data_IF_183672698337
#
_entry.id   IF_183672698337
#
_cell.length_a   1.000
_cell.length_b   1.000
_cell.length_c   1.000
_cell.angle_alpha   90.00
_cell.angle_beta   90.00
_cell.angle_gamma   90.00
#
_symmetry.space_group_name_H-M   'P 1'
#
loop_
_entity.id
_entity.type
_entity.pdbx_description
1 polymer ?
#
# COMPACT_ATOMS: atom_id res chain seq x y z
N UNK A 1 -74.61 -23.18 -15.15
CA UNK A 1 -73.60 -22.30 -14.42
C UNK A 1 -72.39 -22.89 -14.60
N UNK A 2 -71.49 -21.64 -15.62
CA UNK A 2 -70.45 -21.96 -16.59
C UNK A 2 -68.91 -22.24 -16.20
N UNK A 3 -68.67 -23.00 -16.32
CA UNK A 3 -67.30 -23.70 -15.54
C UNK A 3 -65.99 -22.86 -16.94
N UNK A 4 -66.71 -22.84 -18.09
CA UNK A 4 -66.09 -21.77 -18.95
C UNK A 4 -66.09 -20.66 -18.48
N UNK A 5 -66.66 -19.46 -18.01
CA UNK A 5 -66.77 -18.24 -17.30
C UNK A 5 -65.32 -18.24 -16.60
N UNK A 6 -65.35 -19.53 -15.35
CA UNK A 6 -64.44 -19.18 -14.14
C UNK A 6 -62.94 -19.50 -14.71
N UNK A 7 -63.35 -20.61 -15.93
CA UNK A 7 -61.71 -20.56 -16.52
C UNK A 7 -61.05 -19.96 -17.15
N UNK A 8 -61.92 -18.89 -17.83
CA UNK A 8 -61.31 -17.58 -18.68
C UNK A 8 -60.99 -16.92 -17.52
N UNK A 9 -61.48 -16.26 -16.42
CA UNK A 9 -61.03 -15.91 -15.14
C UNK A 9 -59.96 -16.01 -14.66
N UNK A 10 -59.39 -17.35 -14.53
CA UNK A 10 -58.13 -17.85 -14.01
C UNK A 10 -57.08 -17.36 -14.92
N UNK A 11 -57.61 -17.76 -15.87
CA UNK A 11 -56.19 -17.27 -17.11
C UNK A 11 -56.25 -16.02 -17.66
N UNK A 12 -56.91 -14.86 -17.55
CA UNK A 12 -56.75 -13.95 -16.93
C UNK A 12 -56.18 -13.66 -15.99
N UNK A 13 -56.22 -13.96 -14.87
CA UNK A 13 -55.44 -13.01 -13.48
C UNK A 13 -53.97 -13.99 -13.78
N UNK A 14 -53.86 -15.25 -14.13
CA UNK A 14 -52.66 -15.60 -14.26
C UNK A 14 -51.77 -14.72 -15.48
N UNK A 15 -52.09 -14.72 -16.74
CA UNK A 15 -51.47 -13.39 -17.40
C UNK A 15 -51.66 -11.94 -16.94
N UNK A 16 -52.02 -11.36 -16.08
CA UNK A 16 -52.20 -10.24 -15.09
C UNK A 16 -51.08 -10.89 -14.49
N UNK A 17 -50.52 -11.68 -13.88
CA UNK A 17 -49.59 -11.53 -12.88
C UNK A 17 -48.44 -12.26 -13.60
N UNK A 18 -48.36 -12.76 -14.36
CA UNK A 18 -46.72 -12.96 -15.09
C UNK A 18 -46.45 -11.63 -16.03
N UNK A 19 -47.92 -10.90 -16.57
CA UNK A 19 -47.59 -9.37 -17.08
C UNK A 19 -46.65 -8.60 -15.97
N UNK A 20 -47.68 -8.82 -14.32
CA UNK A 20 -46.93 -7.66 -13.85
C UNK A 20 -45.46 -8.07 -13.42
N UNK A 21 -44.95 -9.00 -13.24
CA UNK A 21 -43.94 -9.63 -12.56
C UNK A 21 -43.03 -9.39 -13.86
N UNK A 22 -42.94 -10.03 -15.32
CA UNK A 22 -42.42 -9.45 -16.40
C UNK A 22 -41.94 -7.85 -16.37
N UNK A 23 -42.97 -6.93 -15.60
CA UNK A 23 -43.27 -5.56 -15.71
C UNK A 23 -42.05 -5.55 -14.45
N UNK A 24 -42.38 -5.66 -13.51
CA UNK A 24 -41.17 -5.36 -12.23
C UNK A 24 -40.05 -6.12 -12.54
N UNK A 25 -40.10 -6.88 -13.28
CA UNK A 25 -38.58 -7.52 -13.62
C UNK A 25 -37.71 -6.54 -14.58
N UNK A 26 -38.55 -6.31 -15.74
CA UNK A 26 -37.99 -5.23 -16.40
C UNK A 26 -37.70 -3.64 -15.78
N UNK A 27 -38.58 -3.25 -14.95
CA UNK A 27 -38.33 -1.62 -14.19
C UNK A 27 -36.84 -2.35 -13.11
N UNK A 28 -37.51 -3.47 -12.29
CA UNK A 28 -36.46 -3.20 -11.17
C UNK A 28 -35.05 -4.29 -11.37
N UNK A 29 -35.20 -5.00 -12.53
CA UNK A 29 -33.49 -5.69 -12.73
C UNK A 29 -33.52 -5.42 -14.19
N UNK A 30 -34.52 -4.64 -15.40
CA UNK A 30 -34.24 -4.48 -16.75
C UNK A 30 -33.34 -3.08 -16.55
N UNK A 31 -33.17 -1.97 -16.23
CA UNK A 31 -32.71 -0.69 -15.75
C UNK A 31 -31.30 -0.34 -15.63
N UNK A 32 -30.53 -1.34 -15.10
CA UNK A 32 -29.23 -1.70 -15.01
C UNK A 32 -27.94 -1.78 -16.67
N UNK A 33 -28.33 -0.70 -17.11
CA UNK A 33 -27.87 -0.36 -18.19
C UNK A 33 -26.85 -2.17 -18.63
N UNK A 34 -26.93 -2.87 -19.53
CA UNK A 34 -26.20 -3.66 -20.00
C UNK A 34 -24.91 -3.18 -20.30
N UNK A 35 -23.68 -3.55 -19.59
CA UNK A 35 -22.38 -3.15 -20.09
C UNK A 35 -22.49 -3.41 -21.71
N UNK A 36 -22.10 -2.66 -22.65
CA UNK A 36 -21.61 -2.87 -23.82
C UNK A 36 -19.98 -3.02 -24.48
N UNK A 37 -19.01 -2.02 -24.45
CA UNK A 37 -18.17 -2.31 -24.51
C UNK A 37 -17.05 -2.33 -23.57
N UNK A 38 -17.21 -2.27 -22.24
CA UNK A 38 -16.90 -2.47 -21.27
C UNK A 38 -16.81 -3.91 -20.21
N UNK A 39 -18.04 -4.65 -20.87
CA UNK A 39 -18.47 -6.23 -20.54
C UNK A 39 -17.10 -7.06 -20.99
N UNK A 40 -16.43 -7.36 -21.98
CA UNK A 40 -15.39 -7.88 -22.06
C UNK A 40 -14.20 -8.06 -20.86
N UNK A 41 -14.01 -6.59 -20.42
CA UNK A 41 -12.58 -6.35 -19.56
C UNK A 41 -13.20 -6.21 -18.35
N UNK A 42 -15.08 -6.27 -17.97
CA UNK A 42 -15.08 -6.31 -16.98
C UNK A 42 -15.31 -8.23 -16.61
N UNK A 43 -15.58 -9.08 -17.40
CA UNK A 43 -15.35 -10.39 -17.32
C UNK A 43 -14.34 -10.70 -16.86
N UNK A 44 -13.56 -10.65 -17.71
CA UNK A 44 -11.70 -10.73 -18.19
C UNK A 44 -11.41 -10.45 -16.35
N UNK A 45 -11.69 -9.67 -15.91
CA UNK A 45 -10.92 -8.96 -14.43
C UNK A 45 -11.53 -9.52 -13.23
N UNK A 46 -12.79 -9.88 -13.76
CA UNK A 46 -13.61 -10.52 -12.70
C UNK A 46 -13.38 -12.48 -12.55
N UNK A 47 -12.95 -12.51 -13.86
CA UNK A 47 -13.01 -13.65 -13.58
C UNK A 47 -11.12 -14.56 -13.40
N UNK A 48 -10.32 -13.55 -13.56
CA UNK A 48 -9.25 -13.63 -13.10
C UNK A 48 -8.85 -13.86 -11.17
N UNK A 49 -9.63 -12.67 -11.00
CA UNK A 49 -10.27 -12.13 -9.56
C UNK A 49 -10.73 -13.33 -8.82
N UNK A 50 -11.38 -14.39 -9.40
CA UNK A 50 -12.22 -15.52 -8.99
C UNK A 50 -11.26 -16.74 -9.02
N UNK A 51 -10.10 -16.66 -9.36
CA UNK A 51 -9.26 -17.86 -9.52
C UNK A 51 -8.65 -18.03 -8.02
N UNK A 52 -9.38 -19.38 -7.61
CA UNK A 52 -9.34 -19.57 -6.18
C UNK A 52 -7.50 -20.09 -5.68
N UNK A 53 -6.81 -19.06 -5.02
CA UNK A 53 -4.84 -18.94 -4.51
C UNK A 53 -4.84 -19.41 -3.13
N UNK A 54 -6.02 -20.22 -2.47
CA UNK A 54 -5.73 -20.43 -1.16
C UNK A 54 -6.04 -19.72 0.15
N UNK A 55 -6.06 -18.44 -0.21
CA UNK A 55 -6.22 -17.40 0.63
C UNK A 55 -4.68 -16.97 1.03
N UNK A 56 -3.55 -17.68 0.14
CA UNK A 56 -2.02 -17.35 0.47
C UNK A 56 -1.48 -16.98 -0.97
N UNK A 57 -2.02 -16.71 -1.69
CA UNK A 57 -1.88 -15.84 -2.96
C UNK A 57 -3.15 -15.27 -3.49
N UNK A 58 -2.54 -14.88 -4.91
CA UNK A 58 -3.73 -14.08 -5.96
C UNK A 58 -2.93 -14.09 -7.43
N UNK A 59 -3.83 -13.89 -8.10
CA UNK A 59 -3.98 -13.50 -9.94
C UNK A 59 -4.28 -12.10 -10.03
N UNK A 60 -3.12 -11.80 -10.97
CA UNK A 60 -3.17 -10.85 -11.68
C UNK A 60 -3.43 -10.92 -13.17
N UNK A 61 -4.11 -10.01 -14.07
CA UNK A 61 -4.45 -9.60 -15.43
C UNK A 61 -3.35 -10.10 -15.89
N UNK A 62 -2.30 -9.55 -15.83
CA UNK A 62 -0.85 -9.83 -16.44
C UNK A 62 -0.30 -10.58 -16.04
N UNK A 63 -0.73 -11.43 -14.97
CA UNK A 63 0.36 -12.67 -14.43
C UNK A 63 0.50 -13.37 -15.57
N UNK A 64 1.77 -14.62 -15.30
CA UNK A 64 2.45 -15.47 -16.31
C UNK A 64 1.44 -16.84 -16.23
N UNK A 65 1.24 -16.97 -17.81
CA UNK A 65 0.52 -18.02 -18.29
C UNK A 65 1.48 -19.43 -18.87
N UNK A 66 0.88 -20.07 -17.96
CA UNK A 66 2.38 -21.85 -18.09
C UNK A 66 1.22 -22.59 -18.54
N UNK A 67 0.00 -22.79 -18.45
CA UNK A 67 -0.65 -24.08 -19.45
C UNK A 67 -1.97 -23.49 -19.26
N UNK A 68 -2.23 -22.65 -20.35
CA UNK A 68 -4.35 -22.67 -20.51
C UNK A 68 -4.39 -20.86 -20.58
N UNK A 69 -5.36 -20.52 -20.53
CA UNK A 69 -5.80 -19.03 -20.95
C UNK A 69 -5.84 -18.20 -19.51
N UNK A 70 -5.51 -19.13 -18.46
CA UNK A 70 -5.70 -18.16 -17.44
C UNK A 70 -4.24 -18.37 -16.72
N UNK A 71 -4.14 -16.87 -15.79
CA UNK A 71 -2.90 -16.79 -14.89
C UNK A 71 -2.82 -17.36 -14.00
N UNK A 72 -1.66 -17.78 -13.57
CA UNK A 72 -1.27 -18.49 -12.54
C UNK A 72 -1.54 -17.66 -11.11
N UNK A 73 -1.53 -18.39 -10.01
CA UNK A 73 -1.13 -17.95 -8.67
C UNK A 73 0.35 -16.85 -8.63
N UNK A 74 0.30 -16.12 -8.02
CA UNK A 74 1.40 -15.29 -7.19
C UNK A 74 1.23 -15.67 -5.48
N UNK A 75 2.10 -16.51 -4.80
CA UNK A 75 2.01 -16.87 -3.75
C UNK A 75 2.77 -15.89 -2.90
N UNK A 76 1.92 -16.20 -1.64
CA UNK A 76 2.80 -15.06 -0.22
C UNK A 76 3.85 -15.63 0.28
N UNK A 77 4.95 -15.35 1.11
CA UNK A 77 6.16 -15.96 1.18
C UNK A 77 5.92 -17.19 1.63
N UNK A 78 7.01 -18.23 1.67
CA UNK A 78 6.80 -19.69 2.11
C UNK A 78 5.32 -20.73 1.71
N UNK A 79 4.83 -20.08 1.27
CA UNK A 79 3.75 -20.67 -0.10
C UNK A 79 4.16 -21.38 -1.51
N UNK A 80 3.35 -22.18 -2.06
CA UNK A 80 3.27 -22.87 -3.15
C UNK A 80 2.78 -23.86 -3.81
N UNK A 81 2.63 -24.36 -4.91
CA UNK A 81 1.91 -25.33 -5.25
C UNK A 81 1.18 -24.67 -6.14
N UNK A 82 0.17 -24.74 -7.50
CA UNK A 82 -0.34 -24.25 -8.28
C UNK A 82 -1.66 -23.25 -7.38
N UNK A 83 -2.29 -23.63 -6.36
CA UNK A 83 -3.17 -22.54 -5.86
C UNK A 83 -2.50 -22.06 -4.32
N UNK A 84 -1.39 -22.13 -4.62
CA UNK A 84 -0.50 -21.89 -3.42
C UNK A 84 -0.74 -22.26 -1.83
N UNK A 85 -1.43 -23.50 -1.84
CA UNK A 85 -1.94 -24.33 -0.95
C UNK A 85 -0.97 -25.22 -0.14
N UNK A 86 0.15 -24.95 -0.51
CA UNK A 86 1.69 -25.71 0.01
C UNK A 86 2.92 -24.76 0.41
N UNK A 87 2.11 -25.29 1.86
CA UNK A 87 3.37 -24.50 3.11
C UNK A 87 4.68 -24.85 3.33
N UNK A 88 5.15 -24.31 3.06
CA UNK A 88 6.87 -24.91 3.14
C UNK A 88 7.19 -23.96 4.78
N UNK A 89 7.61 -25.09 6.04
CA UNK A 89 7.50 -24.78 7.22
C UNK A 89 9.31 -24.39 7.62
N UNK A 90 9.88 -24.43 6.71
CA UNK A 90 11.80 -24.30 6.80
C UNK A 90 11.61 -23.06 6.35
N UNK A 91 10.81 -22.23 5.90
CA UNK A 91 11.26 -21.29 4.88
C UNK A 91 11.66 -20.04 5.64
N UNK A 92 12.65 -19.13 5.02
CA UNK A 92 12.86 -18.08 5.42
C UNK A 92 11.69 -16.77 5.81
N UNK A 93 11.57 -16.55 6.54
CA UNK A 93 10.00 -15.16 6.61
C UNK A 93 11.20 -14.15 6.08
N UNK A 94 10.62 -13.44 5.46
CA UNK A 94 10.98 -11.90 5.05
C UNK A 94 9.80 -11.19 5.61
N UNK A 95 10.76 -10.58 6.84
CA UNK A 95 10.76 -9.12 7.05
C UNK A 95 11.41 -8.10 6.59
N UNK A 96 12.01 -7.87 5.50
CA UNK A 96 13.19 -7.13 4.74
C UNK A 96 12.15 -5.92 4.06
N UNK A 97 11.27 -5.94 3.35
CA UNK A 97 10.59 -4.93 2.21
C UNK A 97 9.53 -4.47 2.77
N UNK A 98 9.56 -3.18 2.43
CA UNK A 98 8.63 -2.39 2.89
C UNK A 98 6.95 -2.37 2.89
N UNK A 99 6.94 -3.59 1.88
CA UNK A 99 5.53 -3.48 0.91
C UNK A 99 4.35 -3.64 2.00
N UNK A 100 3.27 -3.08 1.46
CA UNK A 100 2.29 -2.93 2.20
C UNK A 100 0.69 -3.79 2.28
N UNK A 101 1.64 -4.99 2.24
CA UNK A 101 0.72 -5.99 1.57
C UNK A 101 -0.81 -5.99 2.71
N UNK A 102 -0.14 -5.63 4.60
CA UNK A 102 -1.47 -5.67 5.31
C UNK A 102 -2.57 -4.80 4.51
N UNK A 103 -2.46 -3.18 3.69
CA UNK A 103 -3.95 -3.46 3.52
C UNK A 103 -4.44 -3.72 2.18
N UNK A 104 -3.81 -4.96 1.48
CA UNK A 104 -4.96 -5.36 0.55
C UNK A 104 -6.19 -6.01 0.81
N UNK A 105 -6.49 -6.71 2.25
CA UNK A 105 -7.44 -6.89 2.54
C UNK A 105 -8.99 -5.88 2.64
N UNK A 106 -8.37 -4.72 3.04
CA UNK A 106 -9.01 -3.41 2.82
C UNK A 106 -9.65 -2.92 1.33
N UNK A 107 -9.11 -3.34 0.66
CA UNK A 107 -9.20 -2.72 -1.05
C UNK A 107 -10.00 -4.09 -1.50
N UNK A 108 -9.47 -5.19 -0.95
CA UNK A 108 -10.78 -6.49 -1.72
C UNK A 108 -12.02 -6.74 -1.27
N UNK A 109 -11.91 -6.01 0.31
CA UNK A 109 -13.41 -5.74 0.78
C UNK A 109 -14.21 -4.81 0.21
N UNK A 110 -13.56 -3.86 -0.50
CA UNK A 110 -13.78 -2.58 -1.14
C UNK A 110 -13.76 -3.28 -2.81
N UNK A 111 -13.85 -3.60 -3.55
CA UNK A 111 -13.81 -4.07 -5.00
C UNK A 111 -14.50 -3.22 -5.57
N UNK A 112 -15.83 -3.31 -5.43
CA UNK A 112 -16.47 -2.64 -6.29
C UNK A 112 -16.48 -0.93 -6.61
N UNK A 113 -16.62 -0.65 -5.10
CA UNK A 113 -15.87 1.13 -5.08
C UNK A 113 -14.68 1.30 -5.44
N UNK A 114 -13.99 0.43 -5.27
CA UNK A 114 -12.35 0.74 -6.04
C UNK A 114 -12.33 0.36 -7.58
N UNK A 115 -12.91 -0.60 -7.94
CA UNK A 115 -12.35 -1.10 -9.11
C UNK A 115 -12.42 0.51 -10.65
N UNK A 116 -11.89 0.00 -11.44
CA UNK A 116 -11.63 1.49 -12.62
C UNK A 116 -11.42 0.52 -13.58
N UNK A 117 -12.78 0.96 -15.14
CA UNK A 117 -11.87 0.52 -17.07
C UNK A 117 -12.21 1.69 -17.18
N UNK A 118 -10.52 1.99 -17.67
CA UNK A 118 -9.74 2.81 -18.64
C UNK A 118 -10.11 2.64 -20.14
N UNK A 119 -10.68 3.48 -20.46
CA UNK A 119 -11.06 3.53 -22.06
C UNK A 119 -9.59 3.44 -22.81
N UNK A 120 -9.54 3.17 -23.94
CA UNK A 120 -8.31 2.95 -24.65
C UNK A 120 -7.60 4.12 -25.38
N UNK A 121 -8.88 4.98 -25.25
CA UNK A 121 -8.48 6.53 -25.23
C UNK A 121 -8.25 7.33 -24.45
N UNK A 122 -8.42 6.90 -23.21
CA UNK A 122 -7.97 7.88 -22.25
C UNK A 122 -6.73 8.14 -22.54
N UNK A 123 -6.74 10.14 -21.85
CA UNK A 123 -6.28 10.81 -21.85
C UNK A 123 -4.59 11.00 -22.78
N UNK A 124 -4.58 10.34 -24.08
CA UNK A 124 -3.53 10.18 -24.93
C UNK A 124 -2.84 11.68 -25.29
N UNK A 125 -3.06 12.54 -24.44
CA UNK A 125 -2.56 14.03 -24.83
C UNK A 125 -1.62 14.20 -23.60
N UNK A 126 -0.26 14.44 -23.38
CA UNK A 126 0.67 14.92 -23.18
C UNK A 126 0.08 15.67 -21.81
N UNK A 127 -0.83 16.87 -22.06
CA UNK A 127 -1.05 17.93 -20.87
C UNK A 127 -2.87 17.46 -21.11
N UNK A 128 -3.08 18.31 -19.85
CA UNK A 128 -4.76 18.48 -19.40
C UNK A 128 -4.98 19.48 -20.39
N UNK A 129 -6.19 20.19 -20.36
CA UNK A 129 -6.62 21.03 -21.29
C UNK A 129 -6.17 22.50 -20.46
N UNK A 130 -5.50 22.75 -19.65
CA UNK A 130 -4.77 23.78 -18.98
C UNK A 130 -3.75 23.72 -19.47
N UNK A 131 -3.12 23.36 -20.11
CA UNK A 131 -1.69 22.38 -20.23
C UNK A 131 -0.89 22.15 -19.11
N UNK A 132 -1.36 21.63 -18.13
CA UNK A 132 -0.67 21.46 -16.63
C UNK A 132 -0.37 19.66 -17.10
N UNK A 133 0.32 19.07 -16.25
CA UNK A 133 0.63 17.56 -16.12
C UNK A 133 0.18 17.03 -15.17
N UNK A 134 -0.99 17.67 -14.09
CA UNK A 134 -1.87 17.37 -13.58
C UNK A 134 -3.18 17.24 -12.83
N UNK A 135 -3.56 16.28 -12.33
CA UNK A 135 -5.51 16.35 -12.37
C UNK A 135 -5.73 17.43 -11.54
N UNK A 136 -6.19 18.50 -12.02
CA UNK A 136 -7.11 19.14 -10.55
C UNK A 136 -8.26 18.45 -9.62
N UNK A 137 -8.60 17.18 -10.39
CA UNK A 137 -9.72 16.49 -9.27
C UNK A 137 -8.70 15.93 -8.37
N UNK A 138 -7.71 15.16 -8.71
CA UNK A 138 -6.87 14.49 -7.89
C UNK A 138 -5.96 15.50 -7.23
N UNK A 139 -5.79 16.71 -7.13
CA UNK A 139 -5.36 17.93 -6.91
C UNK A 139 -6.48 18.03 -5.73
N UNK A 140 -7.82 18.21 -6.18
CA UNK A 140 -8.52 18.71 -5.35
C UNK A 140 -9.33 17.70 -3.83
N UNK A 141 -9.11 16.22 -4.41
CA UNK A 141 -9.19 14.99 -3.23
C UNK A 141 -7.93 15.00 -2.47
N UNK A 142 -6.59 15.52 -2.79
CA UNK A 142 -5.97 15.13 -1.89
C UNK A 142 -5.47 16.22 -0.60
N UNK A 143 -5.98 17.85 -0.84
CA UNK A 143 -6.20 18.82 -0.48
C UNK A 143 -7.68 18.09 0.40
N UNK A 144 -8.32 18.30 0.15
CA UNK A 144 -9.47 17.80 1.46
C UNK A 144 -9.20 16.21 2.22
N UNK A 145 -8.44 15.12 1.76
CA UNK A 145 -7.81 14.09 2.50
C UNK A 145 -6.98 15.21 3.68
N UNK A 146 -6.33 15.94 3.36
CA UNK A 146 -5.20 16.69 4.75
C UNK A 146 -6.21 17.59 5.17
N UNK A 147 -6.95 18.18 4.56
CA UNK A 147 -7.75 19.06 5.61
C UNK A 147 -8.88 17.93 6.73
N UNK A 148 -9.11 16.60 6.08
CA UNK A 148 -10.24 15.59 6.97
C UNK A 148 -9.40 15.32 8.12
N UNK A 149 -8.21 14.94 7.82
CA UNK A 149 -6.78 14.45 9.11
C UNK A 149 -6.30 15.20 9.23
N UNK A 150 -5.80 16.47 9.34
CA UNK A 150 -5.54 17.13 9.89
C UNK A 150 -4.19 17.29 9.53
N UNK A 151 -3.30 16.23 8.79
CA UNK A 151 -2.19 15.73 8.94
C UNK A 151 -1.09 16.63 8.22
N UNK A 152 -0.85 17.77 7.35
CA UNK A 152 -0.81 18.51 6.57
C UNK A 152 -1.70 20.03 6.07
N UNK A 153 -0.56 20.83 5.94
CA UNK A 153 -1.39 22.21 5.80
C UNK A 153 -1.36 22.29 4.57
N UNK A 154 -2.37 22.69 3.58
CA UNK A 154 -2.44 22.59 1.93
C UNK A 154 -2.60 24.02 1.79
N UNK A 155 -3.28 24.89 2.49
CA UNK A 155 -3.92 26.02 1.93
C UNK A 155 -2.17 27.07 1.85
N UNK A 156 -2.20 28.07 0.63
CA UNK A 156 -1.20 28.60 -0.17
C UNK A 156 -0.05 27.60 -0.31
N UNK A 157 -0.31 26.53 -0.38
CA UNK A 157 1.01 25.65 -0.80
C UNK A 157 0.56 25.22 -2.36
N UNK A 158 1.89 24.76 -3.52
CA UNK A 158 1.26 24.43 -4.37
C UNK A 158 1.75 23.14 -4.40
N UNK A 159 0.95 22.29 -5.15
CA UNK A 159 1.13 20.19 -4.64
C UNK A 159 1.75 20.36 -6.64
N UNK A 160 2.66 19.52 -6.58
CA UNK A 160 2.98 18.86 -7.42
C UNK A 160 3.30 17.07 -7.21
N UNK A 161 3.29 16.10 -8.56
CA UNK A 161 3.11 15.01 -8.70
C UNK A 161 4.51 14.46 -8.93
N UNK A 162 4.77 13.16 -8.31
CA UNK A 162 6.07 12.56 -8.87
C UNK A 162 5.88 11.41 -8.99
N UNK A 163 6.19 10.27 -9.94
CA UNK A 163 6.33 8.94 -9.53
C UNK A 163 7.49 8.13 -8.15
N UNK A 164 6.25 8.20 -7.67
CA UNK A 164 6.65 8.13 -5.92
C UNK A 164 7.56 9.42 -4.81
N UNK A 165 7.29 9.04 -3.63
CA UNK A 165 8.37 10.31 -3.39
C UNK A 165 9.67 10.26 -3.50
N UNK A 166 10.09 9.27 -3.67
CA UNK A 166 11.84 9.12 -4.77
C UNK A 166 12.15 9.89 -5.86
N UNK A 167 10.89 9.87 -6.58
CA UNK A 167 11.69 10.96 -7.70
C UNK A 167 11.25 12.72 -6.61
N UNK A 168 10.43 12.91 -6.12
CA UNK A 168 9.97 14.02 -5.40
C UNK A 168 11.20 14.81 -4.51
N UNK A 169 11.78 13.83 -4.20
CA UNK A 169 12.88 14.10 -2.98
C UNK A 169 14.04 14.60 -4.43
N UNK A 170 14.49 13.62 -4.75
CA UNK A 170 15.40 14.12 -5.99
C UNK A 170 15.12 15.33 -6.62
N UNK A 171 13.77 15.70 -7.20
CA UNK A 171 13.13 17.39 -7.49
C UNK A 171 13.47 18.26 -6.93
N UNK A 172 13.24 18.35 -5.30
CA UNK A 172 13.36 19.20 -4.19
C UNK A 172 14.98 19.47 -4.54
N UNK A 173 15.88 18.08 -4.31
CA UNK A 173 17.14 18.26 -4.12
C UNK A 173 18.16 19.10 -5.42
N UNK A 174 17.33 19.16 -6.44
CA UNK A 174 17.50 19.82 -7.81
C UNK A 174 17.28 20.93 -7.19
N UNK A 175 15.95 21.56 -7.18
CA UNK A 175 15.43 22.90 -6.77
C UNK A 175 15.81 23.62 -5.97
N UNK A 176 16.51 23.13 -5.01
CA UNK A 176 17.23 24.07 -3.86
C UNK A 176 18.71 23.76 -3.95
N UNK A 177 18.95 23.49 -5.25
CA UNK A 177 20.69 23.61 -5.44
C UNK A 177 21.27 25.20 -6.08
N UNK A 178 22.25 25.58 -5.78
CA UNK A 178 22.52 26.58 -6.00
C UNK A 178 22.90 26.42 -7.83
N UNK A 179 22.24 27.81 -8.71
CA UNK A 179 22.97 27.56 -10.22
C UNK A 179 24.19 27.97 -10.60
N UNK A 180 24.88 28.35 -9.30
CA UNK A 180 26.29 29.10 -10.20
C UNK A 180 27.18 28.90 -9.40
N UNK A 181 28.57 28.16 -10.18
CA UNK A 181 29.38 27.55 -9.77
C UNK A 181 30.76 28.09 -9.17
N UNK A 182 30.42 29.53 -8.84
CA UNK A 182 30.98 30.16 -7.47
C UNK A 182 30.28 30.11 -6.00
N UNK A 183 29.05 29.61 -5.67
CA UNK A 183 29.04 28.60 -4.26
C UNK A 183 28.91 27.70 -4.47
N UNK A 184 29.56 27.31 -3.04
CA UNK A 184 30.46 25.61 -2.50
C UNK A 184 29.26 24.74 -2.68
N UNK A 185 29.59 23.62 -3.27
CA UNK A 185 28.45 22.69 -3.37
C UNK A 185 27.17 22.20 -1.74
N UNK A 186 26.64 22.28 -1.99
CA UNK A 186 25.36 22.36 -1.05
C UNK A 186 25.30 20.55 -0.73
N UNK A 187 25.54 20.69 0.92
CA UNK A 187 25.63 19.31 1.59
C UNK A 187 24.17 18.75 1.36
N UNK A 188 24.09 17.97 1.33
CA UNK A 188 22.61 17.05 1.49
C UNK A 188 23.15 15.80 3.17
N UNK A 189 22.25 16.71 4.08
CA UNK A 189 22.47 15.59 5.17
C UNK A 189 21.42 15.24 5.73
N UNK A 190 21.02 14.11 6.63
CA UNK A 190 20.37 13.50 7.35
C UNK A 190 20.70 13.45 8.52
N UNK A 191 19.95 13.13 9.97
CA UNK A 191 20.17 12.50 11.00
C UNK A 191 19.98 10.71 10.77
N UNK A 192 20.79 10.20 11.65
CA UNK A 192 20.72 8.82 11.78
C UNK A 192 19.92 8.65 13.16
N UNK A 193 18.88 7.30 12.63
CA UNK A 193 19.16 6.51 11.65
C UNK A 193 18.07 7.08 10.40
N UNK A 194 18.47 6.57 9.48
CA UNK A 194 17.93 7.23 7.95
C UNK A 194 17.59 6.38 7.22
N UNK A 195 16.85 6.71 6.35
CA UNK A 195 16.27 6.11 5.23
C UNK A 195 18.03 6.05 4.09
N UNK A 196 18.11 4.53 3.76
CA UNK A 196 18.96 4.30 3.25
C UNK A 196 19.17 4.95 1.48
N UNK A 197 18.28 4.98 1.03
CA UNK A 197 17.59 5.73 -0.24
C UNK A 197 18.15 7.15 -0.33
N UNK A 198 17.97 7.84 0.57
CA UNK A 198 18.52 8.98 0.38
C UNK A 198 19.91 9.19 0.21
N UNK A 199 20.82 8.39 1.37
CA UNK A 199 22.11 8.69 0.68
C UNK A 199 22.45 8.04 -0.58
N UNK A 200 22.01 7.04 -1.04
CA UNK A 200 22.00 6.44 -2.50
C UNK A 200 21.86 7.49 -3.41
N UNK A 201 20.52 7.89 -3.20
CA UNK A 201 20.28 8.91 -4.06
C UNK A 201 21.41 10.24 -4.18
N UNK A 202 21.31 10.93 -3.23
CA UNK A 202 22.91 11.80 -3.08
C UNK A 202 23.83 11.47 -3.74
N UNK A 203 24.54 10.69 -3.35
CA UNK A 203 25.58 9.82 -4.03
C UNK A 203 25.31 9.53 -5.70
N UNK A 204 24.68 9.13 -5.47
CA UNK A 204 24.31 8.72 -7.41
C UNK A 204 24.33 10.01 -8.51
N UNK A 205 23.39 10.58 -7.58
CA UNK A 205 23.31 12.75 -8.60
C UNK A 205 24.36 13.17 -7.82
N UNK A 206 25.38 12.79 -6.81
CA UNK A 206 26.52 13.95 -6.73
C UNK A 206 27.67 13.90 -7.42
N UNK A 207 27.20 13.75 -9.25
CA UNK A 207 27.63 14.68 -10.45
C UNK A 207 26.43 15.86 -10.41
N UNK A 208 26.64 16.26 -9.87
CA UNK A 208 25.16 17.50 -9.94
C UNK A 208 24.70 17.97 -8.38
N UNK A 209 24.74 18.88 -7.90
CA UNK A 209 24.73 19.46 -6.55
C UNK A 209 23.57 19.39 -5.96
N UNK A 210 23.46 19.44 -5.02
CA UNK A 210 21.91 18.65 -4.68
C UNK A 210 21.68 19.07 -3.29
N UNK A 211 20.30 19.87 -2.17
CA UNK A 211 20.01 20.36 -1.15
C UNK A 211 18.16 20.25 -0.74
N UNK A 212 18.02 19.31 0.22
CA UNK A 212 16.22 19.75 0.35
C UNK A 212 15.53 20.37 1.38
N UNK A 213 14.45 20.82 0.89
CA UNK A 213 13.70 21.58 1.68
C UNK A 213 12.05 21.63 1.51
N UNK A 214 10.90 21.94 2.32
CA UNK A 214 9.71 21.57 1.56
C UNK A 214 9.11 22.98 0.86
N UNK A 215 7.96 22.89 -0.13
CA UNK A 215 8.14 24.10 -1.20
C UNK A 215 6.96 24.90 -0.66
N UNK A 216 7.12 26.04 0.01
CA UNK A 216 6.64 27.23 0.11
C UNK A 216 6.71 28.72 -0.99
N UNK A 217 8.34 28.28 -1.48
CA UNK A 217 8.54 29.01 -2.42
C UNK A 217 8.30 29.15 -4.11
N UNK A 218 8.09 29.76 -4.32
CA UNK A 218 7.30 29.76 -5.98
C UNK A 218 8.44 29.49 -6.68
N UNK A 219 9.95 30.32 -7.18
CA UNK A 219 10.62 29.64 -7.39
C UNK A 219 11.56 28.01 -7.26
N UNK A 220 11.29 27.49 -5.88
CA UNK A 220 11.10 25.74 -6.12
C UNK A 220 10.51 25.16 -6.41
N UNK A 221 9.26 25.62 -6.30
CA UNK A 221 8.40 24.50 -7.31
C UNK A 221 8.54 24.76 -8.46
N UNK A 222 8.84 26.03 -9.26
CA UNK A 222 8.96 26.15 -10.57
C UNK A 222 10.29 25.51 -11.43
N UNK A 223 11.21 25.17 -10.37
CA UNK A 223 12.44 24.48 -10.29
C UNK A 223 11.97 22.86 -10.70
N UNK A 224 11.21 22.52 -9.33
CA UNK A 224 10.98 21.09 -9.19
C UNK A 224 9.64 20.80 -10.57
N UNK A 225 9.47 21.67 -11.33
CA UNK A 225 8.49 21.60 -12.29
C UNK A 225 9.40 21.03 -13.92
N UNK A 226 10.85 22.09 -13.82
CA UNK A 226 11.24 21.74 -14.53
C UNK A 226 11.96 20.45 -14.85
N UNK A 227 12.43 20.07 -13.39
CA UNK A 227 12.75 18.61 -13.15
C UNK A 227 11.97 17.39 -13.52
N UNK A 228 10.78 17.93 -13.49
CA UNK A 228 9.77 16.59 -13.41
C UNK A 228 9.59 16.76 -15.08
N UNK A 229 9.53 18.23 -16.02
CA UNK A 229 9.42 18.08 -17.06
C UNK A 229 10.51 16.98 -18.04
N UNK A 230 11.37 18.15 -17.27
CA UNK A 230 12.97 16.91 -18.15
C UNK A 230 13.30 15.67 -17.62
N UNK A 231 12.66 14.84 -16.90
CA UNK A 231 12.98 13.90 -16.65
C UNK A 231 12.19 12.80 -16.72
N UNK A 232 10.21 13.05 -17.11
CA UNK A 232 9.75 11.64 -17.40
C UNK A 232 8.43 12.49 -18.15
N UNK A 233 8.16 13.85 -18.29
CA UNK A 233 7.43 15.00 -18.49
C UNK A 233 5.87 14.67 -18.00
N UNK A 234 5.91 14.71 -16.49
CA UNK A 234 5.24 13.95 -15.52
C UNK A 234 4.81 12.80 -15.17
N UNK A 235 3.32 12.71 -14.70
CA UNK A 235 3.20 11.19 -14.40
C UNK A 235 2.27 10.93 -14.94
N UNK A 236 2.94 9.49 -15.07
CA UNK A 236 1.10 8.67 -16.14
C UNK A 236 -0.56 9.14 -15.88
N UNK A 237 -0.70 9.09 -16.44
CA UNK A 237 -2.44 9.69 -16.59
C UNK A 237 -3.09 8.54 -15.91
N UNK A 238 -3.39 7.62 -15.84
CA UNK A 238 -3.46 5.92 -15.13
C UNK A 238 -3.12 5.78 -14.17
N UNK A 239 -2.10 6.50 -14.10
CA UNK A 239 -1.40 6.21 -11.90
C UNK A 239 -2.35 7.61 -11.77
N UNK A 240 -2.68 8.35 -12.08
CA UNK A 240 -3.81 9.45 -11.48
C UNK A 240 -4.82 9.32 -11.31
N UNK A 241 -5.34 8.67 -12.59
CA UNK A 241 -6.95 8.27 -12.19
C UNK A 241 -7.40 7.19 -11.25
N UNK A 242 -6.13 5.91 -11.57
CA UNK A 242 -6.32 5.57 -9.93
C UNK A 242 -6.47 5.55 -8.99
N UNK A 243 -5.30 6.44 -8.64
CA UNK A 243 -5.21 7.00 -7.46
C UNK A 243 -6.66 8.11 -7.01
N UNK A 244 -7.07 8.69 -7.95
CA UNK A 244 -8.07 9.63 -7.93
C UNK A 244 -9.26 8.64 -7.69
N UNK A 245 -9.49 7.68 -8.19
CA UNK A 245 -10.85 6.35 -7.78
C UNK A 245 -10.17 6.07 -5.96
N UNK A 246 -9.01 5.12 -6.09
CA UNK A 246 -9.02 4.79 -4.58
C UNK A 246 -8.89 6.38 -3.63
N UNK A 247 -8.66 6.94 -4.01
CA UNK A 247 -9.35 8.55 -2.60
C UNK A 247 -10.25 8.72 -2.60
N UNK A 248 -11.20 8.63 -3.38
CA UNK A 248 -12.60 8.55 -3.48
C UNK A 248 -13.45 7.91 -2.32
N UNK A 249 -12.99 6.52 -2.40
CA UNK A 249 -13.20 5.57 -1.61
C UNK A 249 -12.52 5.84 0.00
N UNK A 250 -11.05 6.39 -0.43
CA UNK A 250 -10.49 6.77 1.57
C UNK A 250 -11.47 8.11 1.90
N UNK A 251 -12.04 9.00 0.66
CA UNK A 251 -12.57 9.72 1.37
C UNK A 251 -14.27 9.65 1.98
N UNK A 252 -14.97 8.53 1.73
CA UNK A 252 -15.73 7.83 2.13
C UNK A 252 -15.84 7.81 3.98
N UNK A 253 -16.81 8.32 4.54
CA UNK A 253 -16.82 8.45 6.13
C UNK A 253 -15.85 9.23 6.66
N UNK A 254 -15.46 10.19 5.99
CA UNK A 254 -14.65 10.84 6.22
C UNK A 254 -13.12 10.07 6.82
N UNK A 255 -12.55 9.46 6.11
CA UNK A 255 -11.86 8.63 5.97
C UNK A 255 -11.23 7.33 7.47
N UNK A 256 -12.54 7.52 7.77
CA UNK A 256 -12.57 6.68 9.22
C UNK A 256 -12.02 5.12 8.89
N UNK A 257 -13.04 4.77 7.74
CA UNK A 257 -12.76 3.18 7.80
C UNK A 257 -11.09 3.09 7.14
N UNK A 258 -10.55 3.27 6.46
CA UNK A 258 -8.95 3.25 6.13
C UNK A 258 -8.53 3.32 7.60
N UNK A 259 -8.21 4.34 7.97
CA UNK A 259 -7.53 4.71 9.16
C UNK A 259 -7.67 3.87 10.20
N UNK A 260 -9.30 3.12 10.71
CA UNK A 260 -9.34 2.44 11.64
C UNK A 260 -8.90 1.14 11.12
N UNK A 261 -9.10 0.26 10.11
CA UNK A 261 -8.55 -0.73 9.43
C UNK A 261 -7.03 -0.19 9.69
N UNK A 262 -6.43 0.40 8.94
CA UNK A 262 -4.61 0.29 9.54
C UNK A 262 -3.92 0.46 10.55
N UNK A 263 -4.44 1.18 12.13
CA UNK A 263 -4.52 0.97 13.48
C UNK A 263 -4.79 0.14 13.76
N UNK A 264 -6.26 -0.47 13.58
CA UNK A 264 -6.57 -1.84 14.61
C UNK A 264 -5.33 -2.75 13.96
N UNK A 265 -4.80 -3.02 12.43
CA UNK A 265 -4.04 -3.88 12.24
C UNK A 265 -3.11 -4.55 12.77
N UNK A 266 -2.45 -2.77 12.74
CA UNK A 266 -1.35 -2.83 12.59
C UNK A 266 -0.80 -2.64 14.43
N UNK A 267 -1.65 -2.23 15.29
CA UNK A 267 -1.54 -2.09 16.45
C UNK A 267 -1.95 -3.31 17.44
N UNK A 268 -2.79 -4.37 16.46
CA UNK A 268 -2.76 -5.59 17.05
C UNK A 268 -1.19 -6.33 16.59
N UNK A 269 -0.65 -6.15 15.84
CA UNK A 269 0.74 -6.75 15.06
C UNK A 269 1.96 -5.91 16.09
N UNK A 270 1.70 -4.81 16.27
CA UNK A 270 2.81 -4.21 17.44
C UNK A 270 2.79 -4.70 18.95
N UNK A 271 1.17 -5.14 19.29
CA UNK A 271 1.03 -5.59 20.71
C UNK A 271 1.56 -7.38 20.79
N UNK A 272 1.08 -8.13 19.70
CA UNK A 272 1.80 -9.18 19.68
C UNK A 272 3.43 -9.38 19.87
N UNK A 273 3.61 -8.72 18.75
CA UNK A 273 5.38 -9.14 19.00
C UNK A 273 5.71 -8.26 19.98
N UNK A 274 5.20 -7.22 20.56
CA UNK A 274 5.95 -6.71 21.76
C UNK A 274 6.08 -7.31 23.07
N UNK A 275 5.07 -8.23 23.09
CA UNK A 275 4.56 -9.22 23.68
C UNK A 275 5.48 -10.73 23.79
N UNK A 276 5.84 -11.28 22.93
CA UNK A 276 6.73 -11.75 22.73
C UNK A 276 8.33 -11.38 22.69
N UNK A 277 8.63 -10.67 22.18
CA UNK A 277 9.80 -9.80 22.57
C UNK A 277 10.02 -9.73 24.05
N UNK A 278 8.81 -9.26 24.91
CA UNK A 278 9.29 -9.27 26.12
C UNK A 278 9.29 -10.58 27.34
N UNK A 279 9.04 -11.40 26.62
CA UNK A 279 9.67 -13.01 26.94
C UNK A 279 10.96 -13.45 26.97
N UNK A 280 11.66 -12.50 26.22
CA UNK A 280 13.44 -12.60 26.46
C UNK A 280 14.06 -11.48 26.47
N UNK A 281 15.57 -11.49 27.14
CA UNK A 281 16.36 -10.11 27.22
C UNK A 281 17.32 -10.59 26.44
N UNK A 282 17.30 -11.33 25.13
CA UNK A 282 18.22 -11.58 24.41
C UNK A 282 17.82 -10.32 23.38
N UNK A 283 16.54 -9.30 23.85
CA UNK A 283 16.14 -8.38 22.24
C UNK A 283 15.62 -7.53 22.76
N UNK A 284 15.72 -6.57 22.60
CA UNK A 284 14.46 -5.31 23.39
C UNK A 284 14.24 -4.45 21.26
N UNK A 285 12.78 -3.82 21.62
CA UNK A 285 12.78 -3.35 20.57
C UNK A 285 12.54 -1.32 21.14
N UNK A 286 11.99 -0.77 19.92
CA UNK A 286 11.91 1.02 20.10
C UNK A 286 10.69 1.15 21.06
N UNK A 287 11.61 1.89 22.35
CA UNK A 287 10.58 2.66 22.78
C UNK A 287 9.50 3.69 22.33
N UNK A 288 8.33 3.49 21.88
CA UNK A 288 7.40 4.77 21.79
C UNK A 288 5.93 4.81 23.10
N UNK A 289 6.09 6.06 23.09
CA UNK A 289 5.09 5.95 24.28
C UNK A 289 3.32 6.80 23.17
N UNK A 290 2.42 6.42 24.41
CA UNK A 290 1.18 6.66 23.69
C UNK A 290 0.66 8.23 23.48
N UNK A 291 0.91 8.73 22.33
CA UNK A 291 0.32 10.37 22.38
C UNK A 291 -1.20 10.67 22.02
N UNK A 292 -1.72 12.22 22.00
CA UNK A 292 -2.76 12.55 21.63
C UNK A 292 -2.95 12.62 20.45
N UNK A 293 -4.17 11.75 19.61
CA UNK A 293 -3.78 12.06 18.40
C UNK A 293 -5.27 12.60 18.17
N UNK A 294 -5.26 13.81 17.17
CA UNK A 294 -6.02 14.93 16.73
C UNK A 294 -7.18 13.96 15.81
N UNK A 295 -6.93 13.45 15.02
CA UNK A 295 -7.78 13.27 13.84
C UNK A 295 -8.58 12.01 14.84
N UNK A 296 -8.31 11.12 15.64
CA UNK A 296 -9.50 10.17 16.50
C UNK A 296 -9.60 10.76 17.67
N UNK A 297 -9.35 11.55 17.91
CA UNK A 297 -9.75 12.47 19.13
C UNK A 297 -9.54 11.87 20.53
N UNK A 298 -8.22 10.75 20.39
CA UNK A 298 -8.43 10.60 21.85
C UNK A 298 -6.52 10.03 22.24
N UNK A 299 -6.11 9.42 23.08
CA UNK A 299 -4.84 9.56 23.50
C UNK A 299 -4.79 7.57 22.74
N UNK A 300 -3.61 7.53 21.80
CA UNK A 300 -3.30 6.39 21.19
C UNK A 300 -1.83 5.57 21.32
N UNK A 301 -2.09 4.12 21.49
CA UNK A 301 -0.90 3.54 21.62
C UNK A 301 -0.35 3.40 20.19
N UNK A 302 0.92 2.54 20.53
CA UNK A 302 2.09 2.96 19.32
C UNK A 302 1.51 1.62 18.09
N UNK A 303 1.67 2.10 16.79
CA UNK A 303 1.06 1.25 15.77
C UNK A 303 2.20 1.26 14.56
N UNK A 304 3.24 1.27 14.41
CA UNK A 304 4.45 1.24 13.79
C UNK A 304 4.45 -0.07 12.39
N UNK A 305 5.05 0.84 11.48
CA UNK A 305 4.92 0.31 10.63
C UNK A 305 6.23 -0.93 10.22
N UNK A 306 6.85 -0.60 11.25
CA UNK A 306 8.33 -1.46 11.58
C UNK A 306 9.07 -1.46 12.95
N UNK A 307 9.17 -2.66 13.14
CA UNK A 307 9.74 -2.89 14.71
C UNK A 307 11.52 -2.80 14.11
N UNK A 308 12.06 -2.11 15.10
CA UNK A 308 13.71 -1.56 15.23
C UNK A 308 14.09 -2.64 16.14
N UNK A 309 14.20 -3.60 16.05
CA UNK A 309 15.14 -4.59 16.90
C UNK A 309 16.13 -4.65 17.29
N UNK A 310 17.06 -4.95 18.32
CA UNK A 310 18.42 -4.38 18.83
C UNK A 310 18.73 -6.01 19.50
N UNK A 311 19.98 -6.58 19.22
CA UNK A 311 20.34 -8.08 20.25
C UNK A 311 21.30 -7.49 21.50
N UNK A 312 20.58 -7.43 22.28
CA UNK A 312 21.16 -7.17 24.01
C UNK A 312 22.52 -7.86 24.27
N UNK A 313 22.56 -9.26 23.83
CA UNK A 313 23.51 -10.36 24.28
C UNK A 313 25.15 -9.50 23.62
N UNK A 314 26.48 -9.78 24.40
CA UNK A 314 27.63 -8.84 23.85
C UNK A 314 28.17 -9.95 22.66
N UNK A 315 27.89 -10.85 22.86
CA UNK A 315 28.43 -11.42 21.98
C UNK A 315 28.19 -11.85 20.34
N UNK A 316 26.70 -11.25 20.56
CA UNK A 316 25.65 -11.07 19.11
C UNK A 316 26.32 -9.83 18.57
N UNK A 317 27.02 -9.51 17.88
CA UNK A 317 27.44 -7.93 17.00
C UNK A 317 27.34 -8.02 16.24
N UNK A 318 26.51 -8.89 15.48
CA UNK A 318 25.70 -8.32 13.98
C UNK A 318 23.88 -9.55 14.15
N UNK A 319 23.50 -8.36 14.38
CA UNK A 319 22.14 -9.16 14.81
C UNK A 319 21.33 -9.47 13.62
N UNK A 320 21.87 -8.84 12.54
CA UNK A 320 21.10 -9.60 11.37
C UNK A 320 21.87 -11.31 11.24
N UNK A 321 23.03 -11.34 11.25
CA UNK A 321 22.92 -12.43 11.23
C UNK A 321 22.74 -13.90 12.49
N UNK A 322 22.66 -13.06 13.34
CA UNK A 322 21.66 -13.89 14.27
C UNK A 322 20.01 -14.38 14.19
N UNK A 323 19.32 -13.17 13.37
CA UNK A 323 17.89 -13.22 12.96
C UNK A 323 18.19 -14.23 11.78
N UNK A 324 19.03 -14.14 11.00
CA UNK A 324 19.29 -15.12 9.44
C UNK A 324 19.27 -16.48 9.81
N UNK A 325 20.08 -16.72 11.01
CA UNK A 325 20.62 -18.09 11.21
C UNK A 325 18.62 -18.82 12.23
N UNK A 326 18.25 -18.22 12.41
CA UNK A 326 16.99 -18.11 12.97
C UNK A 326 16.01 -17.81 11.85
N UNK A 327 16.25 -18.35 10.54
CA UNK A 327 15.30 -18.23 9.45
C UNK A 327 14.32 -17.16 9.39
N UNK A 328 14.85 -15.84 9.67
CA UNK A 328 14.11 -14.51 9.73
C UNK A 328 15.39 -13.35 8.88
N UNK A 329 14.88 -12.95 7.60
CA UNK A 329 15.02 -11.69 7.07
C UNK A 329 14.32 -10.53 7.34
N UNK A 330 15.78 -9.30 7.71
CA UNK A 330 15.17 -8.03 8.07
C UNK A 330 16.43 -7.27 7.32
N UNK A 331 16.34 -6.11 7.40
CA UNK A 331 17.20 -4.71 6.82
C UNK A 331 17.67 -4.91 8.35
N UNK A 332 19.50 -5.01 7.72
CA UNK A 332 20.53 -4.24 8.62
C UNK A 332 20.71 -3.14 9.02
N UNK A 333 20.74 -2.65 10.37
CA UNK A 333 20.65 -1.50 10.73
C UNK A 333 21.60 -0.62 10.59
N UNK A 334 22.90 -0.96 9.96
CA UNK A 334 24.23 -0.57 9.52
C UNK A 334 23.77 0.46 8.02
N UNK A 335 23.01 -0.03 7.22
CA UNK A 335 22.19 0.42 5.88
C UNK A 335 21.12 2.01 6.67
N UNK A 336 21.03 2.06 7.40
CA UNK A 336 20.35 3.26 8.37
C UNK A 336 21.30 4.23 8.96
N UNK A 337 23.21 3.41 9.19
CA UNK A 337 23.84 3.98 9.90
C UNK A 337 23.86 3.98 11.39
N UNK A 338 23.13 2.83 11.98
CA UNK A 338 23.38 2.35 12.91
C UNK A 338 24.08 1.24 13.44
N UNK A 339 24.09 0.72 14.55
CA UNK A 339 24.94 -0.64 14.54
C UNK A 339 24.59 -1.48 14.23
N UNK A 340 25.37 -2.26 14.03
CA UNK A 340 24.99 -3.72 13.33
C UNK A 340 24.41 -4.67 14.65
N UNK A 341 23.78 -3.96 15.58
CA UNK A 341 23.57 -4.30 16.96
C UNK A 341 21.64 -4.36 16.16
N UNK A 342 21.14 -3.65 15.15
CA UNK A 342 19.75 -3.04 14.92
C UNK A 342 19.66 -4.17 13.55
N UNK A 343 18.42 -4.33 13.70
CA UNK A 343 17.66 -4.69 12.30
C UNK A 343 16.34 -4.24 12.35
N UNK A 344 15.73 -3.88 11.37
CA UNK A 344 14.57 -3.27 11.04
C UNK A 344 13.53 -4.36 10.05
N UNK A 345 12.73 -4.85 10.92
CA UNK A 345 11.38 -5.61 10.95
C UNK A 345 10.54 -5.41 10.41
N UNK A 346 9.54 -5.38 9.25
CA UNK A 346 8.46 -4.83 8.66
C UNK A 346 7.16 -5.40 9.33
N UNK A 347 6.22 -4.64 9.43
CA UNK A 347 5.39 -5.03 10.36
C UNK A 347 3.96 -4.99 8.97
N UNK A 348 4.10 -4.38 7.75
CA UNK A 348 3.54 -3.96 6.85
C UNK A 348 3.10 -5.38 6.15
N UNK A 349 4.06 -6.36 5.76
CA UNK A 349 3.83 -7.26 5.12
C UNK A 349 2.34 -7.73 5.51
N UNK A 350 1.82 -9.30 4.14
CA UNK A 350 0.87 -9.81 4.31
C UNK A 350 0.49 -10.66 6.16
N UNK A 351 -0.58 -10.99 6.19
CA UNK A 351 -0.70 -11.38 7.39
C UNK A 351 0.26 -12.99 8.15
N UNK A 352 0.50 -13.47 6.45
CA UNK A 352 1.00 -14.80 6.40
C UNK A 352 2.82 -14.55 6.76
N UNK A 353 3.20 -13.58 6.11
CA UNK A 353 4.92 -13.04 6.56
C UNK A 353 5.07 -13.13 7.71
N UNK A 354 4.09 -12.08 8.59
CA UNK A 354 3.64 -11.67 9.66
C UNK A 354 3.51 -12.58 10.81
N UNK A 355 3.03 -14.02 10.73
CA UNK A 355 3.04 -15.40 11.49
C UNK A 355 4.06 -16.26 11.36
N UNK A 356 4.48 -16.18 10.25
CA UNK A 356 5.44 -16.86 9.83
C UNK A 356 7.22 -16.35 10.48
N UNK A 357 7.57 -15.10 10.29
CA UNK A 357 7.85 -14.19 11.35
C UNK A 357 7.65 -14.30 12.79
N UNK A 358 6.94 -14.48 13.34
CA UNK A 358 6.56 -14.33 14.67
C UNK A 358 7.01 -15.74 15.60
N UNK A 359 6.27 -16.76 13.89
CA UNK A 359 6.62 -18.44 14.67
C UNK A 359 8.34 -18.51 14.65
N UNK A 360 8.84 -18.23 14.24
CA UNK A 360 10.35 -18.46 14.45
C UNK A 360 11.41 -17.16 15.24
N UNK A 361 10.43 -15.85 15.75
CA UNK A 361 11.45 -15.33 16.39
C UNK A 361 10.90 -15.72 18.03
N UNK A 362 9.62 -16.18 18.06
CA UNK A 362 9.33 -17.35 19.28
C UNK A 362 9.98 -18.54 19.56
N UNK A 363 10.55 -19.27 18.48
CA UNK A 363 11.62 -20.07 19.01
C UNK A 363 12.83 -19.49 19.60
N UNK A 364 13.61 -18.56 18.53
CA UNK A 364 14.33 -17.86 19.38
C UNK A 364 14.20 -17.58 20.94
N UNK A 365 13.35 -17.09 21.11
CA UNK A 365 13.06 -16.31 22.33
C UNK A 365 12.96 -17.41 23.25
N UNK A 366 12.49 -18.66 22.51
CA UNK A 366 12.19 -19.55 23.89
C UNK A 366 13.52 -20.59 24.24
N UNK A 367 14.59 -20.40 23.24
CA UNK A 367 15.41 -21.15 23.42
C UNK A 367 16.67 -20.71 24.32
N UNK A 368 16.85 -19.49 24.29
CA UNK A 368 16.97 -18.27 25.64
C UNK A 368 16.65 -19.12 27.06
N UNK A 369 15.78 -20.20 27.17
CA UNK A 369 15.09 -20.48 28.43
C UNK A 369 16.10 -22.00 28.44
N UNK A 370 16.12 -22.69 27.34
CA UNK A 370 16.38 -24.29 27.95
C UNK A 370 17.69 -24.18 28.06
N UNK A 371 18.65 -23.14 27.37
CA UNK A 371 20.44 -23.27 27.61
C UNK A 371 20.49 -23.11 29.19
N UNK A 372 19.82 -23.16 30.40
CA UNK A 372 20.21 -23.05 31.43
C UNK A 372 19.63 -24.74 32.15
N UNK A 373 19.10 -25.48 31.69
CA UNK A 373 19.28 -26.82 32.05
C UNK A 373 20.37 -28.09 31.32
N UNK A 374 21.38 -27.74 31.21
CA UNK A 374 22.38 -28.67 30.78
C UNK A 374 23.79 -28.51 31.73
#
# INVERSE_FOLDING_TARGET
MDKNLSSKYMVCLVTSIILNILAIINVYVGDGWDLSWTKRAATEAEAVAAIYCSGHGRAYMDGLVLDGNLPVCECNSCYGGPDCSQFNPTCIADADGGDPYFLEPFWMQNAASSALVVAGWHRMGYTYHDKSFISAELERHIRKLHAIVGNAVTDGRRILFGAGSSQLLIAAVYALSPVNSSSPAARVVVSTPYYQLYKMQAEVFNSVEFKWAMVKDRAVYERMVQYMQINTMGVSRDSQLRTLKLLRVVLEREARDLFDFGYKTMSSRWETLSKTISMSKRFSLQEIRPENCTYFDRIREASPGYAWLKCERNEEKNCYRVLKAGNITGRAGKVFGAEDRYVRLSLLRSQDDFDVMLHHLNKLVLEEGGSKTM
#
